data_IF_720118333253
#
_entry.id   IF_720118333253
#
_cell.length_a   1.000
_cell.length_b   1.000
_cell.length_c   1.000
_cell.angle_alpha   90.00
_cell.angle_beta   90.00
_cell.angle_gamma   90.00
#
_symmetry.space_group_name_H-M   'P 1'
#
loop_
_entity.id
_entity.type
_entity.pdbx_description
1 polymer ?
#
# COMPACT_ATOMS: atom_id res chain seq x y z
N UNK A 1 -13.46 12.52 -0.54
CA UNK A 1 -12.57 12.65 -1.26
C UNK A 1 -12.75 13.07 -2.74
N UNK A 2 -12.01 14.13 -3.20
CA UNK A 2 -12.18 14.74 -3.95
C UNK A 2 -12.19 14.21 -5.45
N UNK A 3 -12.74 14.58 -6.40
CA UNK A 3 -12.88 13.31 -7.58
C UNK A 3 -11.47 13.48 -8.37
N UNK A 4 -10.26 14.51 -8.19
CA UNK A 4 -9.34 14.34 -7.96
C UNK A 4 -8.32 13.13 -7.53
N UNK A 5 -8.67 13.61 -6.13
CA UNK A 5 -7.79 12.75 -5.34
C UNK A 5 -8.07 11.20 -5.86
N UNK A 6 -9.31 10.76 -5.88
CA UNK A 6 -9.83 8.93 -6.61
C UNK A 6 -9.16 8.97 -8.04
N UNK A 7 -9.15 10.13 -8.79
CA UNK A 7 -8.50 9.71 -10.19
C UNK A 7 -7.04 9.45 -9.97
N UNK A 8 -6.40 10.40 -9.18
CA UNK A 8 -5.00 9.92 -8.60
C UNK A 8 -4.41 8.76 -8.13
N UNK A 9 -5.84 8.25 -7.09
CA UNK A 9 -5.60 7.11 -6.29
C UNK A 9 -5.20 6.16 -7.64
N UNK A 10 -6.90 6.02 -8.12
CA UNK A 10 -6.99 5.25 -9.43
C UNK A 10 -5.83 4.68 -10.74
N UNK A 11 -4.81 6.06 -10.90
CA UNK A 11 -4.09 5.78 -11.63
C UNK A 11 -2.62 5.48 -11.06
N UNK A 12 -1.64 5.98 -9.68
CA UNK A 12 -1.23 5.49 -9.17
C UNK A 12 -1.28 4.11 -8.59
N UNK A 13 -2.19 3.99 -8.47
CA UNK A 13 -2.69 2.56 -8.19
C UNK A 13 -2.10 1.34 -9.50
N UNK A 14 -2.78 1.94 -10.45
CA UNK A 14 -2.76 1.11 -11.51
C UNK A 14 -1.17 1.09 -12.02
N UNK A 15 -0.51 2.12 -11.73
CA UNK A 15 0.96 1.94 -12.34
C UNK A 15 1.64 1.12 -11.28
N UNK A 16 1.43 1.06 -10.05
CA UNK A 16 2.19 0.47 -8.59
C UNK A 16 1.94 -1.06 -9.20
N UNK A 17 0.17 -1.79 -9.16
CA UNK A 17 0.39 -2.78 -9.79
C UNK A 17 0.63 -3.51 -11.10
N UNK A 18 0.93 -2.15 -11.87
CA UNK A 18 1.77 -3.11 -13.25
C UNK A 18 3.47 -3.12 -12.66
N UNK A 19 4.22 -2.17 -12.64
CA UNK A 19 5.23 -1.82 -11.75
C UNK A 19 5.91 -3.49 -11.38
N UNK A 20 4.80 -3.96 -9.86
CA UNK A 20 4.96 -4.95 -9.24
C UNK A 20 4.90 -6.38 -9.98
N UNK A 21 3.79 -6.45 -11.11
CA UNK A 21 3.75 -7.55 -11.95
C UNK A 21 4.92 -7.42 -12.65
N UNK A 22 5.61 -6.55 -13.46
CA UNK A 22 6.98 -6.59 -14.67
C UNK A 22 7.75 -6.31 -13.13
N UNK A 23 8.06 -6.83 -12.36
CA UNK A 23 9.20 -6.65 -11.63
C UNK A 23 10.17 -5.60 -11.70
N UNK A 24 9.42 -4.15 -11.95
CA UNK A 24 9.77 -2.98 -12.40
C UNK A 24 9.95 -2.11 -11.59
N UNK A 25 10.93 -0.99 -11.77
CA UNK A 25 11.24 -0.32 -10.70
C UNK A 25 10.01 1.10 -10.52
N UNK A 26 9.87 1.59 -9.00
CA UNK A 26 8.79 2.30 -8.95
C UNK A 26 8.91 3.39 -8.05
N UNK A 27 9.19 4.69 -8.58
CA UNK A 27 9.31 6.06 -7.55
C UNK A 27 8.10 6.04 -6.38
N UNK A 28 8.95 5.95 -4.80
CA UNK A 28 7.72 6.40 -3.92
C UNK A 28 6.85 7.16 -3.84
N UNK A 29 5.77 6.83 -3.52
CA UNK A 29 4.15 7.75 -3.49
C UNK A 29 4.71 9.31 -3.36
N UNK A 30 5.16 9.50 -2.38
CA UNK A 30 5.94 11.00 -1.92
C UNK A 30 6.19 11.77 -3.12
N UNK A 31 6.89 11.08 -3.99
CA UNK A 31 7.79 11.92 -5.42
C UNK A 31 6.54 11.87 -6.54
N UNK A 32 5.35 11.09 -6.41
CA UNK A 32 4.15 11.14 -7.64
C UNK A 32 3.52 12.47 -7.94
N UNK A 33 3.56 12.77 -8.80
CA UNK A 33 2.60 14.34 -9.05
C UNK A 33 1.50 14.04 -8.33
N UNK A 34 0.69 15.43 -7.73
CA UNK A 34 -0.57 15.00 -7.17
C UNK A 34 -0.50 14.56 -5.74
N UNK A 35 0.49 14.31 -5.17
CA UNK A 35 0.80 13.64 -3.76
C UNK A 35 0.71 15.04 -3.07
N UNK A 36 -0.26 14.63 -2.05
CA UNK A 36 -0.62 15.88 -0.40
C UNK A 36 0.03 15.36 0.10
N UNK A 37 0.96 16.22 1.04
CA UNK A 37 1.57 15.56 2.02
C UNK A 37 1.30 15.77 3.37
N UNK A 38 -0.20 16.87 3.11
CA UNK A 38 -1.28 16.56 4.48
C UNK A 38 -1.94 15.78 4.76
N UNK A 39 -1.92 14.74 4.12
CA UNK A 39 -2.82 13.65 4.17
C UNK A 39 -1.91 12.08 3.42
N UNK A 40 -0.64 12.42 4.03
CA UNK A 40 0.63 11.06 3.42
C UNK A 40 -0.38 9.86 3.78
N UNK A 41 -0.37 9.80 4.90
CA UNK A 41 -1.40 8.39 5.53
C UNK A 41 -2.39 7.44 5.11
N UNK A 42 -3.34 8.55 4.72
CA UNK A 42 -4.89 8.41 4.03
C UNK A 42 -4.82 8.24 2.54
N UNK A 43 -3.62 8.78 2.08
CA UNK A 43 -3.50 8.40 0.74
C UNK A 43 -2.55 7.09 0.39
N UNK A 44 -1.76 6.87 1.33
CA UNK A 44 -1.07 5.65 1.06
C UNK A 44 -1.88 4.30 1.61
N UNK A 45 -2.63 4.11 2.89
CA UNK A 45 -3.54 3.43 2.32
C UNK A 45 -4.99 3.23 1.67
N UNK A 46 -4.94 4.50 1.10
CA UNK A 46 -6.12 4.24 0.04
C UNK A 46 -5.60 3.87 -1.39
N UNK A 47 -4.09 3.76 -1.66
CA UNK A 47 -3.26 3.36 -2.71
C UNK A 47 -3.25 1.82 -2.31
N UNK A 48 -3.33 1.48 -1.25
CA UNK A 48 -2.78 0.40 -0.67
C UNK A 48 -4.40 -0.58 -1.49
N UNK A 49 -5.46 -0.33 -0.08
CA UNK A 49 -6.66 -0.23 -0.64
C UNK A 49 -6.98 -1.14 -2.05
N UNK A 50 -6.82 0.08 -3.28
CA UNK A 50 -6.95 0.20 -4.42
C UNK A 50 -6.34 -1.20 -5.30
N UNK A 51 -4.95 -1.43 -4.75
CA UNK A 51 -4.22 -2.05 -5.34
C UNK A 51 -4.54 -3.37 -4.86
N UNK A 52 -5.10 -3.58 -3.57
CA UNK A 52 -5.75 -5.31 -3.42
C UNK A 52 -6.68 -5.44 -4.17
N UNK A 53 -7.55 -4.62 -4.41
CA UNK A 53 -8.79 -4.36 -4.89
C UNK A 53 -8.50 -4.72 -6.32
N UNK A 54 -8.09 -4.46 -6.76
CA UNK A 54 -7.51 -4.54 -8.68
C UNK A 54 -6.76 -6.46 -8.20
N UNK A 55 -5.95 -6.61 -7.22
CA UNK A 55 -5.37 -8.02 -7.57
C UNK A 55 -6.40 -9.15 -7.57
N UNK A 56 -7.42 -8.68 -6.32
CA UNK A 56 -8.39 -9.63 -5.73
C UNK A 56 -9.29 -9.65 -7.17
N UNK A 57 -10.03 -8.69 -7.82
CA UNK A 57 -10.54 -9.03 -8.96
C UNK A 57 -9.42 -9.70 -10.09
N UNK A 58 -8.53 -9.86 -9.86
CA UNK A 58 -7.32 -10.26 -10.94
C UNK A 58 -7.63 -12.12 -10.62
N UNK A 59 -8.15 -12.21 -9.10
CA UNK A 59 -8.04 -13.26 -9.16
C UNK A 59 -7.03 -13.65 -7.40
N UNK A 60 -6.06 -13.08 -6.96
CA UNK A 60 -5.33 -12.66 -5.66
C UNK A 60 -6.05 -12.74 -4.67
N UNK A 61 -5.82 -13.80 -3.52
CA UNK A 61 -6.36 -13.71 -2.63
C UNK A 61 -5.43 -13.45 -1.28
N UNK A 62 -6.04 -12.42 -0.44
CA UNK A 62 -5.64 -11.73 1.16
C UNK A 62 -5.72 -12.88 2.08
N UNK A 63 -4.85 -13.07 2.87
CA UNK A 63 -4.97 -14.37 4.00
C UNK A 63 -4.61 -13.20 5.37
N UNK A 64 -4.32 -12.76 5.40
CA UNK A 64 -4.43 -11.77 6.37
C UNK A 64 -3.37 -10.00 6.74
N UNK A 65 -2.97 -9.85 7.85
CA UNK A 65 -2.17 -8.67 7.79
C UNK A 65 -0.48 -8.75 8.25
N UNK A 66 -0.14 -7.75 8.15
CA UNK A 66 1.38 -7.32 8.95
C UNK A 66 1.47 -6.21 9.92
N UNK A 67 1.70 -6.05 10.99
CA UNK A 67 1.60 -4.91 11.57
C UNK A 67 3.06 -4.53 11.90
N UNK A 68 3.35 -3.36 11.41
CA UNK A 68 4.56 -3.09 11.69
C UNK A 68 4.97 -1.18 12.66
N UNK A 69 5.97 -1.48 13.14
CA UNK A 69 6.26 0.01 13.86
C UNK A 69 5.21 -0.31 15.15
N UNK A 70 5.47 -1.31 15.71
CA UNK A 70 4.56 -1.61 16.93
C UNK A 70 5.07 -0.93 18.51
N UNK A 71 6.44 -0.42 18.50
CA UNK A 71 6.57 0.01 19.94
C UNK A 71 6.43 2.04 19.72
N UNK A 72 6.63 2.30 21.03
CA UNK A 72 5.67 3.70 21.40
C UNK A 72 7.00 4.40 20.67
N UNK A 73 8.32 3.83 20.82
CA UNK A 73 9.35 4.64 20.29
C UNK A 73 9.65 4.71 18.99
N UNK A 74 9.61 3.91 18.11
CA UNK A 74 9.16 3.78 17.07
C UNK A 74 8.35 4.64 16.80
N UNK A 75 7.08 4.64 16.64
CA UNK A 75 5.95 5.49 16.80
C UNK A 75 6.17 6.93 16.32
N UNK A 76 6.70 7.09 17.78
CA UNK A 76 7.02 8.76 18.49
C UNK A 76 8.48 9.01 17.15
N UNK A 77 9.28 8.51 16.74
CA UNK A 77 10.35 8.75 15.38
C UNK A 77 10.03 8.72 13.97
N UNK A 78 8.87 7.96 14.20
CA UNK A 78 7.88 8.09 12.67
C UNK A 78 7.14 9.15 12.57
N UNK A 79 6.79 9.69 13.48
CA UNK A 79 5.65 10.87 13.52
C UNK A 79 4.18 10.04 13.40
N UNK A 80 3.95 8.79 13.63
CA UNK A 80 2.64 8.36 13.36
C UNK A 80 2.20 7.66 15.50
N UNK A 81 0.61 7.74 14.61
CA UNK A 81 0.00 7.76 16.41
C UNK A 81 -0.48 6.44 16.79
N UNK A 82 -0.68 5.39 15.15
CA UNK A 82 -0.75 4.17 15.42
C UNK A 82 0.19 2.90 14.49
N UNK A 83 0.31 1.99 14.87
CA UNK A 83 1.23 1.26 14.06
C UNK A 83 0.56 0.58 12.83
N UNK A 84 1.39 0.54 11.66
CA UNK A 84 1.46 0.47 10.49
C UNK A 84 1.11 -0.85 9.50
N UNK A 85 -0.34 -0.89 9.39
CA UNK A 85 -0.89 -2.49 9.20
C UNK A 85 -0.51 -2.91 7.23
N UNK A 86 0.03 -4.16 6.55
CA UNK A 86 0.21 -4.36 5.71
C UNK A 86 -0.74 -5.46 5.16
N UNK A 87 -0.93 -5.55 3.68
CA UNK A 87 -1.73 -6.58 3.63
C UNK A 87 -0.98 -7.85 3.31
N UNK A 88 -1.53 -8.87 3.65
CA UNK A 88 -0.53 -10.32 3.12
C UNK A 88 -1.42 -11.15 2.24
N UNK A 89 -0.82 -11.36 0.85
CA UNK A 89 -1.23 -12.37 -0.61
C UNK A 89 -1.07 -13.73 0.03
N UNK A 90 -2.53 -14.57 -0.51
CA UNK A 90 -1.74 -15.79 -0.76
C UNK A 90 -0.95 -16.47 -1.39
N UNK A 91 -0.54 -15.48 -2.50
CA UNK A 91 0.69 -16.23 -3.35
C UNK A 91 1.67 -16.45 -3.04
N UNK A 92 1.96 -15.66 -1.31
CA UNK A 92 3.30 -14.84 -0.65
C UNK A 92 3.65 -16.17 0.62
N UNK A 93 2.48 -16.95 0.89
CA UNK A 93 2.49 -17.92 1.65
C UNK A 93 3.77 -18.87 1.15
N UNK A 94 4.58 -19.16 2.85
CA UNK A 94 5.55 -19.91 2.67
C UNK A 94 5.54 -21.11 3.41
N UNK A 95 5.28 -22.43 3.36
CA UNK A 95 5.01 -23.42 4.32
C UNK A 95 5.85 -23.95 4.92
N UNK A 96 5.93 -24.20 6.47
CA UNK A 96 7.18 -24.45 7.12
C UNK A 96 7.92 -25.86 6.64
N UNK A 97 9.33 -25.33 6.36
CA UNK A 97 9.90 -26.45 5.92
C UNK A 97 10.23 -26.09 4.02
N UNK A 98 9.56 -25.50 3.39
CA UNK A 98 9.55 -25.09 2.58
C UNK A 98 11.18 -24.73 1.76
#
# INVERSE_FOLDING_TARGET
MSSEQSKWVEAVSAQLDQAERAVAPFDSLDRQPGWDASRELAQAYRVQARVRAMREASGERYTGFKVAVTTRRKLAAMGLASPLIGRLRASGLVQDGA
#
